data_IF_741790787588
#
_entry.id   IF_741790787588
#
_cell.length_a   1.000
_cell.length_b   1.000
_cell.length_c   1.000
_cell.angle_alpha   90.00
_cell.angle_beta   90.00
_cell.angle_gamma   90.00
#
_symmetry.space_group_name_H-M   'P 1'
#
loop_
_entity.id
_entity.type
_entity.pdbx_description
1 polymer ?
#
# COMPACT_ATOMS: atom_id res chain seq x y z
N UNK A 1 -7.49 -3.96 7.81
CA UNK A 1 -8.86 -2.77 7.77
C UNK A 1 -8.17 -1.82 6.79
N UNK A 2 -7.02 -0.86 6.28
CA UNK A 2 -6.55 -0.36 5.51
C UNK A 2 -6.38 -1.21 4.03
N UNK A 3 -6.10 -2.54 3.87
CA UNK A 3 -6.38 -3.06 2.31
C UNK A 3 -7.56 -3.06 2.39
N UNK A 4 -9.09 -3.63 3.37
CA UNK A 4 -10.36 -3.27 2.25
C UNK A 4 -10.25 -1.95 1.87
N UNK A 5 -9.77 -0.92 2.61
CA UNK A 5 -10.52 0.46 2.40
C UNK A 5 -9.69 0.60 0.16
N UNK A 6 -9.01 0.11 0.42
CA UNK A 6 -8.01 0.30 -1.28
C UNK A 6 -8.75 -1.24 -2.16
N UNK A 7 -8.86 -2.08 -1.73
CA UNK A 7 -10.01 -2.76 -2.06
C UNK A 7 -11.39 -2.30 -2.51
N UNK A 8 -11.89 -1.48 -1.61
CA UNK A 8 -13.19 -0.56 -2.03
C UNK A 8 -13.40 0.37 -2.94
N UNK A 9 -12.06 1.38 -2.70
CA UNK A 9 -11.59 2.37 -4.01
C UNK A 9 -11.57 1.54 -5.32
N UNK A 10 -10.81 0.31 -5.38
CA UNK A 10 -10.75 0.00 -6.59
C UNK A 10 -12.15 -0.67 -6.98
N UNK A 11 -13.11 -1.37 -6.26
CA UNK A 11 -14.32 -1.36 -6.87
C UNK A 11 -15.57 -0.60 -6.74
N UNK A 12 -15.60 0.24 -6.67
CA UNK A 12 -16.59 1.02 -6.05
C UNK A 12 -16.23 2.75 -7.25
N UNK A 13 -14.89 2.61 -7.18
CA UNK A 13 -14.26 4.11 -7.89
C UNK A 13 -15.19 4.42 -9.32
N UNK A 14 -15.84 5.33 -9.38
CA UNK A 14 -15.66 5.75 -10.57
C UNK A 14 -15.07 5.78 -11.99
N UNK A 15 -15.05 4.60 -12.69
CA UNK A 15 -14.23 4.40 -13.48
C UNK A 15 -12.96 3.43 -13.23
N UNK A 16 -11.90 3.10 -14.35
CA UNK A 16 -11.35 1.75 -13.67
C UNK A 16 -10.03 2.83 -12.74
N UNK A 17 -10.02 3.39 -11.43
CA UNK A 17 -9.05 4.01 -11.16
C UNK A 17 -7.93 3.21 -10.37
N UNK A 18 -6.96 3.41 -10.49
CA UNK A 18 -5.79 3.29 -9.65
C UNK A 18 -5.48 3.79 -8.48
N UNK A 19 -5.02 3.03 -7.56
CA UNK A 19 -4.77 3.38 -6.13
C UNK A 19 -2.85 2.81 -5.51
N UNK A 20 -2.25 4.12 -5.51
CA UNK A 20 -1.15 3.91 -4.92
C UNK A 20 -1.52 4.02 -3.72
N UNK A 21 -0.72 3.28 -2.43
CA UNK A 21 -0.53 3.34 -0.90
C UNK A 21 0.95 3.26 -0.63
N UNK A 22 0.97 3.54 0.00
CA UNK A 22 2.04 4.33 0.90
C UNK A 22 2.32 4.16 1.81
N UNK A 23 3.41 3.03 2.87
CA UNK A 23 3.88 3.11 4.65
C UNK A 23 5.18 2.87 4.97
N UNK A 24 5.66 2.71 6.12
CA UNK A 24 6.52 3.06 6.53
C UNK A 24 6.92 1.43 7.65
N UNK A 25 5.52 1.24 7.84
CA UNK A 25 6.08 0.11 9.16
C UNK A 25 4.98 -1.49 8.30
N UNK A 26 5.17 -2.31 9.37
CA UNK A 26 4.71 -3.52 9.35
C UNK A 26 3.15 -4.09 8.85
N UNK A 27 2.45 -3.17 9.21
CA UNK A 27 0.48 -2.27 9.94
C UNK A 27 0.46 -1.97 8.26
N UNK A 28 1.44 -1.71 7.74
CA UNK A 28 0.81 -1.12 6.08
C UNK A 28 1.46 -1.89 4.97
N UNK A 29 1.94 -3.08 4.87
CA UNK A 29 2.21 -4.18 4.48
C UNK A 29 1.32 -4.32 3.39
N UNK A 30 -0.21 -5.03 4.60
CA UNK A 30 -1.17 -5.48 3.36
C UNK A 30 -2.12 -4.66 2.69
N UNK A 31 -1.97 -3.12 3.12
CA UNK A 31 -2.36 -2.18 2.13
C UNK A 31 -1.72 -1.50 1.21
N UNK A 32 -0.41 -1.85 1.41
CA UNK A 32 0.43 -1.76 -0.07
C UNK A 32 0.83 -2.72 -1.01
N UNK A 33 0.31 -4.08 -0.66
CA UNK A 33 -0.05 -5.31 -1.41
C UNK A 33 -1.32 -5.12 -2.28
N UNK A 34 -2.58 -4.67 -1.70
CA UNK A 34 -3.51 -4.48 -2.16
C UNK A 34 -3.65 -3.45 -3.24
N UNK A 35 -2.80 -2.49 -3.45
CA UNK A 35 -2.92 -1.25 -3.83
C UNK A 35 -2.19 -1.93 -5.50
N UNK A 36 -2.64 -0.99 -6.69
CA UNK A 36 -1.87 -0.95 -8.24
C UNK A 36 -0.51 -0.73 -7.95
N UNK A 37 0.09 0.27 -7.16
CA UNK A 37 1.17 0.69 -6.52
C UNK A 37 1.52 0.47 -5.50
N UNK A 38 2.72 -0.03 -4.82
CA UNK A 38 3.14 -0.03 -3.69
C UNK A 38 4.38 0.96 -3.07
N UNK A 39 4.37 1.83 -2.12
CA UNK A 39 5.60 2.59 -1.83
C UNK A 39 6.13 2.51 -0.72
N UNK A 40 7.04 1.71 -0.26
CA UNK A 40 7.91 1.41 1.18
C UNK A 40 8.78 2.48 1.48
N UNK A 41 8.56 3.20 2.42
CA UNK A 41 9.78 4.02 3.45
C UNK A 41 10.55 3.49 4.06
N UNK A 42 11.54 3.77 4.03
CA UNK A 42 12.38 2.88 5.11
C UNK A 42 12.40 3.60 6.06
N UNK A 43 11.65 3.02 7.22
CA UNK A 43 11.66 3.59 8.25
C UNK A 43 12.41 3.53 9.81
N UNK A 44 12.68 3.42 10.44
CA UNK A 44 13.73 3.23 11.42
C UNK A 44 13.53 2.52 12.78
N UNK A 45 11.59 1.87 12.42
CA UNK A 45 11.53 0.93 13.22
C UNK A 45 10.83 -0.32 12.21
N UNK A 46 11.88 -0.51 11.17
CA UNK A 46 11.47 -1.61 10.40
C UNK A 46 11.56 -1.37 8.76
N UNK A 47 12.09 -2.50 8.16
CA UNK A 47 11.99 -2.60 7.04
C UNK A 47 10.84 -3.45 6.10
N UNK A 48 9.41 -3.77 6.77
CA UNK A 48 8.44 -4.55 6.58
C UNK A 48 7.58 -3.57 5.42
N UNK A 49 7.35 -2.65 5.53
CA UNK A 49 7.27 -2.06 4.16
C UNK A 49 7.62 -1.48 2.75
N UNK A 50 8.65 -1.27 3.25
CA UNK A 50 10.12 -1.61 2.38
C UNK A 50 10.00 -2.75 1.46
N UNK A 51 10.12 -3.31 2.33
CA UNK A 51 10.59 -5.01 1.86
C UNK A 51 9.30 -5.73 1.08
N UNK A 52 8.14 -5.20 1.12
CA UNK A 52 6.88 -5.32 0.42
C UNK A 52 6.18 -4.47 -0.67
N UNK A 53 6.83 -3.59 -1.17
CA UNK A 53 6.23 -2.45 -1.94
C UNK A 53 6.99 -2.65 -2.93
N UNK A 54 6.61 -1.99 -4.53
CA UNK A 54 7.02 -1.89 -5.18
C UNK A 54 8.19 -1.39 -5.77
N UNK A 55 8.34 -0.16 -4.95
CA UNK A 55 9.23 0.70 -5.13
C UNK A 55 9.75 1.31 -3.30
N UNK A 56 10.84 1.48 -3.31
CA UNK A 56 11.07 1.89 -1.77
C UNK A 56 12.37 2.93 -1.68
N UNK A 57 12.17 4.09 -0.86
CA UNK A 57 12.28 5.09 -0.71
C UNK A 57 13.17 5.31 0.77
#
# INVERSE_FOLDING_TARGET
QKANVVELLKKYGNQRVRVCAIGDGGNDVSMIQSADVGVGIVGKEGKQASLAADFSI
#
